data_IF_900152529232
#
_entry.id   IF_900152529232
#
_cell.length_a   1.000
_cell.length_b   1.000
_cell.length_c   1.000
_cell.angle_alpha   90.00
_cell.angle_beta   90.00
_cell.angle_gamma   90.00
#
_symmetry.space_group_name_H-M   'P 1'
#
loop_
_entity.id
_entity.type
_entity.pdbx_description
1 polymer ?
#
# COMPACT_ATOMS: atom_id res chain seq x y z
N UNK A 1 7.29 -14.22 -39.40
CA UNK A 1 6.07 -14.14 -38.32
C UNK A 1 6.74 -13.53 -37.02
N UNK A 2 5.89 -13.04 -35.96
CA UNK A 2 6.46 -12.72 -34.99
C UNK A 2 5.96 -13.39 -33.64
N UNK A 3 6.91 -13.95 -32.70
CA UNK A 3 6.27 -14.39 -31.24
C UNK A 3 7.61 -14.13 -30.20
N UNK A 4 6.39 -13.67 -29.40
CA UNK A 4 6.61 -13.27 -28.13
C UNK A 4 7.43 -14.78 -26.94
N UNK A 5 8.53 -14.90 -26.63
CA UNK A 5 8.59 -15.74 -25.60
C UNK A 5 8.70 -15.78 -24.41
N UNK A 6 7.98 -16.29 -23.56
CA UNK A 6 8.72 -16.54 -21.56
C UNK A 6 9.81 -17.51 -21.92
N UNK A 7 11.08 -16.92 -21.43
CA UNK A 7 12.08 -17.41 -20.85
C UNK A 7 12.61 -18.30 -19.57
N UNK A 8 11.19 -18.20 -18.94
CA UNK A 8 11.04 -18.86 -17.19
C UNK A 8 12.64 -18.10 -17.05
N UNK A 9 13.08 -19.33 -16.04
CA UNK A 9 14.15 -19.01 -15.08
C UNK A 9 15.45 -18.28 -16.40
N UNK A 10 15.29 -18.45 -17.36
CA UNK A 10 16.76 -18.35 -18.48
C UNK A 10 17.58 -19.67 -18.28
N UNK A 11 17.29 -20.66 -18.09
CA UNK A 11 17.83 -22.18 -17.66
C UNK A 11 17.44 -22.94 -19.06
N UNK A 12 17.47 -24.11 -19.75
CA UNK A 12 16.87 -24.68 -20.79
C UNK A 12 15.97 -25.46 -20.22
N UNK A 13 15.77 -25.83 -19.53
CA UNK A 13 14.36 -26.97 -18.45
C UNK A 13 13.28 -25.86 -18.19
N UNK A 14 13.35 -24.71 -18.13
CA UNK A 14 12.31 -23.68 -17.64
C UNK A 14 11.58 -23.36 -18.98
N UNK A 15 12.60 -23.30 -20.55
CA UNK A 15 11.62 -23.26 -21.61
C UNK A 15 10.85 -23.83 -21.96
N UNK A 16 9.35 -23.27 -22.25
CA UNK A 16 8.30 -24.62 -23.27
C UNK A 16 9.03 -24.98 -24.16
N UNK A 17 9.03 -26.13 -24.89
CA UNK A 17 8.99 -27.30 -26.27
C UNK A 17 8.17 -26.22 -27.18
N UNK A 18 7.43 -25.34 -26.78
CA UNK A 18 7.00 -24.40 -27.88
C UNK A 18 8.08 -23.52 -28.17
N UNK A 19 7.97 -22.59 -27.19
CA UNK A 19 9.54 -21.56 -26.89
C UNK A 19 10.21 -21.97 -27.44
N UNK A 20 11.02 -23.25 -27.32
CA UNK A 20 12.32 -23.95 -28.10
C UNK A 20 12.19 -23.80 -29.58
N UNK A 21 11.30 -24.42 -29.69
CA UNK A 21 11.04 -24.81 -31.17
C UNK A 21 11.01 -23.09 -32.23
N UNK A 22 10.32 -22.47 -31.67
CA UNK A 22 9.97 -21.04 -32.44
C UNK A 22 11.59 -19.80 -32.12
N UNK A 23 12.08 -20.49 -30.98
CA UNK A 23 13.47 -19.80 -31.21
C UNK A 23 14.31 -20.24 -32.02
N UNK A 24 14.48 -21.82 -31.99
CA UNK A 24 15.72 -22.54 -33.21
C UNK A 24 15.05 -21.88 -34.57
N UNK A 25 13.82 -21.95 -34.44
CA UNK A 25 13.11 -21.17 -36.18
C UNK A 25 13.59 -19.64 -36.91
N UNK A 26 13.46 -19.06 -35.71
CA UNK A 26 13.69 -17.87 -35.86
C UNK A 26 14.79 -17.39 -36.59
N UNK A 27 14.77 -15.85 -37.16
CA UNK A 27 15.91 -15.80 -38.29
C UNK A 27 16.69 -14.77 -37.86
N UNK A 28 15.42 -14.18 -36.75
CA UNK A 28 16.00 -12.98 -35.82
C UNK A 28 15.88 -13.15 -34.41
N UNK A 29 16.55 -12.71 -33.21
CA UNK A 29 16.09 -12.66 -31.53
C UNK A 29 16.60 -11.79 -31.46
N UNK A 30 15.23 -11.49 -30.63
CA UNK A 30 15.30 -9.67 -29.54
C UNK A 30 15.12 -9.90 -28.69
N UNK A 31 15.76 -9.26 -27.37
CA UNK A 31 15.76 -9.26 -25.99
C UNK A 31 16.77 -8.58 -25.50
N UNK A 32 17.26 -9.05 -23.80
CA UNK A 32 17.89 -8.14 -23.31
C UNK A 32 19.29 -8.97 -23.11
N UNK A 33 20.11 -8.39 -23.02
CA UNK A 33 21.56 -9.25 -23.44
C UNK A 33 22.20 -10.32 -22.19
N UNK A 34 21.43 -9.96 -21.20
CA UNK A 34 21.65 -11.41 -20.69
C UNK A 34 20.50 -12.70 -20.41
N UNK A 35 19.75 -12.40 -21.43
CA UNK A 35 18.50 -13.30 -21.81
C UNK A 35 19.45 -13.96 -23.68
N UNK A 36 20.06 -13.33 -24.21
CA UNK A 36 20.35 -13.68 -25.44
C UNK A 36 21.70 -14.22 -25.03
N UNK A 37 22.38 -14.11 -24.26
CA UNK A 37 23.58 -15.07 -23.47
C UNK A 37 23.29 -16.26 -23.05
N UNK A 38 21.84 -16.53 -22.19
CA UNK A 38 21.33 -18.04 -22.17
C UNK A 38 20.28 -18.72 -22.97
N UNK A 39 20.82 -18.21 -24.31
CA UNK A 39 19.76 -19.22 -25.49
C UNK A 39 20.24 -20.72 -25.42
N UNK A 40 19.83 -21.13 -25.46
CA UNK A 40 19.49 -22.83 -26.07
C UNK A 40 20.51 -23.09 -27.44
N UNK A 41 21.23 -24.28 -27.14
CA UNK A 41 21.75 -24.76 -28.46
C UNK A 41 20.61 -25.29 -29.35
N UNK A 42 21.56 -24.50 -31.03
CA UNK A 42 20.50 -24.67 -31.64
C UNK A 42 19.84 -23.28 -31.88
N UNK A 43 19.73 -22.53 -31.37
CA UNK A 43 19.38 -20.79 -32.22
C UNK A 43 20.29 -20.18 -32.42
N UNK A 44 19.93 -19.89 -33.66
CA UNK A 44 21.22 -19.76 -34.66
C UNK A 44 20.43 -18.38 -35.53
N UNK A 45 19.55 -17.82 -35.03
CA UNK A 45 19.07 -16.38 -35.64
C UNK A 45 20.15 -15.00 -35.36
N UNK A 46 19.90 -14.55 -35.81
CA UNK A 46 20.75 -13.00 -35.57
C UNK A 46 19.82 -12.44 -34.78
N UNK A 47 21.37 -12.18 -33.44
CA UNK A 47 20.79 -11.99 -31.64
C UNK A 47 20.99 -10.67 -31.79
N UNK A 48 19.74 -9.98 -31.23
CA UNK A 48 19.98 -8.33 -31.09
C UNK A 48 19.57 -7.77 -29.95
N UNK A 49 20.06 -7.04 -29.08
CA UNK A 49 20.26 -6.66 -27.22
C UNK A 49 19.31 -5.05 -27.70
N UNK A 50 17.73 -5.70 -27.53
CA UNK A 50 16.61 -4.77 -27.91
C UNK A 50 15.69 -4.79 -26.51
N UNK A 51 15.28 -3.99 -25.90
CA UNK A 51 14.36 -4.01 -24.98
C UNK A 51 13.51 -3.15 -24.58
N UNK A 52 13.25 -1.72 -25.21
CA UNK A 52 12.74 -0.39 -25.51
C UNK A 52 11.68 -0.82 -26.68
N UNK A 53 10.66 -0.81 -26.02
CA UNK A 53 9.31 -0.82 -27.18
C UNK A 53 9.39 -0.23 -28.49
N UNK A 54 9.85 1.35 -28.43
CA UNK A 54 10.14 2.11 -29.65
C UNK A 54 11.29 1.26 -30.77
N UNK A 55 12.49 1.25 -30.28
CA UNK A 55 13.46 0.31 -31.10
C UNK A 55 12.78 -0.95 -30.90
N UNK A 56 12.29 -2.01 -30.73
CA UNK A 56 11.76 -3.06 -31.10
C UNK A 56 10.60 -2.84 -32.14
N UNK A 57 9.88 -2.16 -31.92
CA UNK A 57 9.06 -1.92 -33.19
C UNK A 57 9.84 -1.33 -34.55
N UNK A 58 10.86 -0.27 -34.48
CA UNK A 58 11.47 -0.05 -35.71
C UNK A 58 12.43 -0.64 -36.32
N UNK A 59 12.82 -1.94 -35.42
CA UNK A 59 13.43 -3.43 -35.53
C UNK A 59 12.69 -3.95 -36.66
N UNK A 60 10.97 -4.67 -36.35
CA UNK A 60 10.07 -5.19 -36.69
C UNK A 60 9.75 -4.42 -38.04
N UNK A 61 9.62 -3.48 -38.01
CA UNK A 61 8.99 -2.29 -39.47
C UNK A 61 9.72 -2.84 -40.35
N UNK A 62 11.59 -2.71 -39.84
CA UNK A 62 12.37 -2.97 -40.89
C UNK A 62 12.60 -4.50 -41.50
N UNK A 63 11.82 -5.47 -40.79
CA UNK A 63 12.16 -6.78 -41.05
C UNK A 63 11.01 -7.95 -41.10
N UNK A 64 9.75 -7.37 -41.63
CA UNK A 64 8.30 -8.12 -41.26
C UNK A 64 8.39 -9.42 -42.38
N UNK A 65 9.03 -9.53 -43.27
CA UNK A 65 9.65 -11.18 -43.95
C UNK A 65 10.20 -12.36 -43.10
N UNK A 66 10.83 -11.76 -41.54
CA UNK A 66 11.59 -12.91 -41.37
C UNK A 66 10.76 -13.28 -39.98
N UNK A 67 11.36 -14.40 -39.50
CA UNK A 67 10.63 -14.88 -38.37
C UNK A 67 11.40 -14.47 -36.76
N UNK A 68 10.54 -13.47 -36.48
CA UNK A 68 11.33 -12.85 -35.23
C UNK A 68 10.64 -13.45 -33.80
N UNK A 69 11.87 -13.51 -32.97
CA UNK A 69 11.40 -14.09 -31.50
C UNK A 69 11.95 -13.11 -30.54
N UNK A 70 11.03 -12.61 -29.58
CA UNK A 70 10.89 -11.98 -29.02
C UNK A 70 11.24 -12.46 -27.70
N UNK A 71 12.17 -12.24 -26.68
CA UNK A 71 12.58 -12.98 -25.61
C UNK A 71 12.54 -12.25 -24.41
N UNK A 72 11.58 -12.77 -23.40
CA UNK A 72 11.35 -12.51 -22.38
C UNK A 72 11.66 -12.92 -20.64
N UNK A 73 12.30 -12.36 -19.69
CA UNK A 73 12.53 -13.32 -18.47
C UNK A 73 11.07 -13.33 -18.34
N UNK A 74 11.55 -14.98 -17.62
CA UNK A 74 9.84 -15.11 -16.60
C UNK A 74 8.75 -15.23 -17.94
N UNK A 75 7.68 -15.20 -17.26
CA UNK A 75 5.99 -15.16 -18.18
C UNK A 75 5.93 -14.22 -18.73
N UNK A 76 5.53 -14.47 -20.04
CA UNK A 76 5.29 -13.16 -20.90
C UNK A 76 3.59 -11.84 -20.54
N UNK A 77 3.10 -12.86 -19.60
CA UNK A 77 2.22 -12.05 -19.14
C UNK A 77 2.22 -12.09 -17.43
N UNK A 78 3.28 -11.96 -16.93
CA UNK A 78 3.23 -12.14 -15.71
C UNK A 78 4.64 -10.61 -15.03
N UNK A 79 3.78 -9.29 -14.80
CA UNK A 79 4.75 -8.01 -15.18
C UNK A 79 6.04 -8.15 -16.31
N UNK A 80 5.93 -8.39 -17.48
CA UNK A 80 6.58 -8.45 -18.26
C UNK A 80 6.51 -7.15 -19.23
N UNK A 81 7.44 -6.87 -20.01
CA UNK A 81 7.70 -5.87 -21.13
C UNK A 81 6.85 -6.30 -22.26
N UNK A 82 6.48 -7.18 -22.33
CA UNK A 82 5.26 -7.61 -23.51
C UNK A 82 3.99 -6.99 -23.51
N UNK A 83 3.84 -6.50 -21.73
CA UNK A 83 2.68 -5.69 -21.86
C UNK A 83 2.52 -4.45 -22.11
N UNK A 84 3.53 -3.96 -22.13
CA UNK A 84 3.67 -2.27 -23.22
C UNK A 84 3.71 -2.53 -24.64
N UNK A 85 4.81 -3.96 -25.23
CA UNK A 85 4.43 -3.59 -26.86
C UNK A 85 3.64 -4.13 -27.30
N UNK A 86 2.57 -5.33 -26.75
CA UNK A 86 1.39 -6.06 -27.22
C UNK A 86 0.36 -4.85 -27.82
N UNK A 87 0.20 -3.83 -26.98
CA UNK A 87 -0.67 -2.72 -27.35
C UNK A 87 0.10 -1.72 -28.52
N UNK A 88 1.30 -1.76 -28.56
CA UNK A 88 1.65 -0.95 -29.93
C UNK A 88 1.28 -1.85 -30.91
N UNK A 89 1.69 -3.47 -31.08
CA UNK A 89 1.66 -3.86 -32.08
C UNK A 89 0.43 -3.94 -32.56
N UNK A 90 -0.54 -4.50 -31.66
CA UNK A 90 -1.85 -3.68 -32.31
C UNK A 90 -2.24 -2.28 -33.02
N UNK A 91 -1.50 -1.67 -32.43
CA UNK A 91 -2.50 -0.68 -33.00
C UNK A 91 -1.63 -0.15 -34.14
N UNK A 92 -0.06 -0.63 -34.74
CA UNK A 92 0.09 -0.81 -36.03
C UNK A 92 -0.09 -2.30 -36.86
N UNK A 93 -1.48 -2.90 -36.45
CA UNK A 93 -2.04 -4.00 -37.49
C UNK A 93 -1.23 -5.41 -37.74
N UNK A 94 0.11 -5.00 -36.40
CA UNK A 94 1.07 -6.44 -36.39
C UNK A 94 0.52 -7.68 -35.74
N UNK A 95 0.77 -8.57 -36.80
CA UNK A 95 0.06 -9.84 -35.60
C UNK A 95 1.47 -10.48 -35.22
N UNK A 96 0.93 -10.99 -33.54
CA UNK A 96 1.92 -11.46 -32.95
C UNK A 96 1.58 -13.08 -32.13
N UNK A 97 2.37 -13.99 -32.05
CA UNK A 97 2.27 -15.20 -31.47
C UNK A 97 2.91 -14.40 -29.92
N UNK A 98 1.61 -15.24 -28.92
CA UNK A 98 2.72 -15.18 -27.44
C UNK A 98 2.50 -16.24 -26.64
N UNK A 99 3.87 -16.79 -26.34
CA UNK A 99 3.92 -18.18 -25.88
C UNK A 99 4.73 -17.76 -24.14
N UNK A 100 3.58 -18.42 -23.18
CA UNK A 100 4.17 -18.74 -22.07
C UNK A 100 5.46 -18.93 -21.57
N UNK A 101 5.76 -18.52 -20.64
CA UNK A 101 7.05 -19.27 -19.49
C UNK A 101 6.45 -19.17 -17.92
N UNK A 102 7.45 -19.69 -17.40
CA UNK A 102 7.69 -19.79 -15.93
C UNK A 102 7.99 -18.70 -15.55
N UNK A 103 7.06 -18.33 -14.47
CA UNK A 103 7.00 -17.13 -13.59
C UNK A 103 8.09 -17.38 -12.20
N UNK A 104 8.14 -16.08 -11.90
CA UNK A 104 9.19 -16.53 -10.78
C UNK A 104 7.94 -17.12 -9.41
N UNK A 105 6.96 -16.24 -9.88
CA UNK A 105 5.92 -16.96 -8.24
C UNK A 105 5.58 -18.66 -8.60
N UNK A 106 5.27 -19.26 -9.78
CA UNK A 106 5.44 -20.14 -10.11
C UNK A 106 6.76 -21.25 -9.72
N UNK A 107 7.73 -20.48 -9.83
CA UNK A 107 9.32 -21.03 -9.20
C UNK A 107 9.10 -21.25 -7.77
N UNK A 108 8.92 -20.06 -7.08
CA UNK A 108 9.22 -19.86 -5.82
C UNK A 108 7.92 -20.79 -5.31
N UNK A 109 6.86 -21.06 -5.48
CA UNK A 109 5.31 -21.87 -4.76
C UNK A 109 5.85 -23.50 -5.40
N UNK A 110 6.76 -23.96 -6.09
CA UNK A 110 7.40 -24.77 -6.66
C UNK A 110 8.61 -25.13 -5.57
N UNK A 111 9.35 -24.23 -5.48
CA UNK A 111 10.30 -24.90 -4.45
C UNK A 111 10.23 -24.81 -2.87
N UNK A 112 9.08 -23.98 -2.75
CA UNK A 112 8.84 -24.61 -0.93
C UNK A 112 7.14 -25.35 -1.11
N UNK A 113 7.10 -25.80 -2.05
CA UNK A 113 5.77 -26.77 -1.74
C UNK A 113 4.45 -26.33 -1.70
N UNK A 114 4.41 -25.17 -2.11
CA UNK A 114 3.05 -24.27 -1.73
C UNK A 114 2.45 -24.24 -3.13
N UNK A 115 1.24 -24.07 -3.10
CA UNK A 115 0.22 -23.39 -4.29
C UNK A 115 -0.03 -22.27 -3.68
N UNK A 116 0.44 -21.12 -4.79
CA UNK A 116 0.28 -19.70 -4.87
C UNK A 116 -1.32 -18.94 -5.18
N UNK A 117 -2.21 -19.67 -5.40
CA UNK A 117 -3.69 -19.08 -5.93
C UNK A 117 -4.06 -18.02 -4.86
N UNK A 118 -3.73 -18.27 -3.59
CA UNK A 118 -4.09 -17.51 -2.34
C UNK A 118 -3.30 -16.11 -2.19
N UNK A 119 -1.90 -16.76 -2.96
CA UNK A 119 -1.57 -15.36 -2.59
C UNK A 119 -1.51 -13.90 -3.64
N UNK A 120 -1.44 -13.11 -3.05
CA UNK A 120 -1.32 -11.49 -3.26
C UNK A 120 -0.10 -11.27 -4.16
N UNK A 121 0.05 -10.39 -5.83
CA UNK A 121 1.03 -10.58 -6.42
C UNK A 121 0.69 -8.77 -6.28
N UNK A 122 1.81 -8.69 -6.23
CA UNK A 122 2.48 -6.93 -5.90
C UNK A 122 4.05 -6.75 -6.94
N UNK A 123 3.84 -5.92 -8.13
CA UNK A 123 5.33 -5.50 -8.19
C UNK A 123 5.65 -5.02 -7.71
N UNK A 124 7.09 -4.75 -7.25
CA UNK A 124 8.27 -3.77 -6.82
C UNK A 124 9.31 -3.66 -7.80
N UNK A 125 8.94 -4.68 -8.92
CA UNK A 125 10.14 -4.41 -10.04
C UNK A 125 10.12 -3.25 -11.33
N UNK A 126 10.94 -1.73 -11.01
CA UNK A 126 11.06 -1.00 -11.93
C UNK A 126 9.95 -0.01 -11.28
N UNK A 127 8.93 -0.31 -10.10
CA UNK A 127 8.31 0.68 -9.23
C UNK A 127 8.13 0.89 -8.47
N UNK A 128 7.90 1.53 -7.39
CA UNK A 128 7.54 1.88 -6.00
C UNK A 128 6.43 1.26 -5.97
N UNK A 129 6.24 0.48 -4.58
CA UNK A 129 4.86 0.04 -3.69
C UNK A 129 5.12 0.20 -2.07
N UNK A 130 4.02 0.01 -2.05
CA UNK A 130 3.48 -0.03 -0.84
C UNK A 130 3.55 -1.10 0.27
N UNK A 131 4.52 -1.90 0.90
CA UNK A 131 4.76 -3.54 1.26
C UNK A 131 3.88 -3.15 2.60
N UNK A 132 3.44 -2.19 3.33
CA UNK A 132 2.66 -2.31 4.57
C UNK A 132 1.35 -2.56 4.24
N UNK A 133 0.78 -1.54 3.28
CA UNK A 133 -0.93 -1.55 2.54
C UNK A 133 -1.01 -2.95 2.37
N UNK A 134 0.15 -3.21 1.29
CA UNK A 134 -0.36 -4.74 0.77
C UNK A 134 -0.34 -6.08 1.77
N UNK A 135 0.47 -5.87 2.54
CA UNK A 135 0.32 -6.50 3.91
C UNK A 135 -0.28 -6.38 5.07
N UNK A 136 -1.33 -5.41 5.04
CA UNK A 136 -2.64 -4.84 6.08
C UNK A 136 -3.61 -5.54 5.31
N UNK A 137 -3.95 -5.75 4.27
CA UNK A 137 -4.67 -5.88 2.99
C UNK A 137 -4.86 -7.64 2.84
N UNK A 138 -3.62 -8.34 2.85
CA UNK A 138 -3.74 -9.57 2.08
C UNK A 138 -2.71 -10.64 3.35
N UNK A 139 -2.96 -11.83 3.30
CA UNK A 139 -2.51 -12.92 4.45
C UNK A 139 -0.99 -12.64 3.69
N UNK A 140 -1.22 -13.42 2.82
CA UNK A 140 -0.09 -13.80 1.90
C UNK A 140 0.12 -12.71 0.92
N UNK A 141 1.65 -12.14 0.59
CA UNK A 141 1.49 -11.30 -0.43
C UNK A 141 2.87 -11.45 -1.02
N UNK A 142 3.53 -11.96 -2.23
CA UNK A 142 4.01 -12.51 -3.08
C UNK A 142 4.80 -10.60 -3.53
N UNK A 143 5.81 -10.19 -3.25
CA UNK A 143 6.55 -9.32 -4.28
C UNK A 143 7.60 -9.65 -5.27
N UNK A 144 7.19 -9.23 -6.60
CA UNK A 144 8.26 -9.11 -7.48
C UNK A 144 9.43 -8.32 -6.89
N UNK A 145 10.31 -8.43 -7.20
CA UNK A 145 11.09 -7.48 -6.49
C UNK A 145 12.54 -6.96 -7.63
N UNK A 146 13.38 -5.74 -7.59
CA UNK A 146 14.32 -5.35 -8.53
C UNK A 146 14.22 -3.79 -8.51
N UNK A 147 15.53 -3.76 -8.87
CA UNK A 147 16.11 -1.88 -9.14
C UNK A 147 16.56 -1.63 -7.11
N UNK A 148 15.03 -0.34 -7.05
CA UNK A 148 15.97 -0.17 -5.35
C UNK A 148 14.79 -0.72 -4.61
N UNK A 149 13.83 -1.41 -4.90
CA UNK A 149 12.74 -2.73 -4.12
C UNK A 149 13.17 -3.48 -4.01
N UNK A 150 14.32 -4.16 -3.47
CA UNK A 150 15.42 -5.44 -2.89
C UNK A 150 13.91 -5.99 -1.82
N UNK A 151 14.32 -7.01 -1.68
CA UNK A 151 13.79 -8.26 -0.48
C UNK A 151 14.03 -7.64 0.74
N UNK A 152 15.49 -7.29 1.22
CA UNK A 152 15.95 -5.91 2.29
C UNK A 152 14.98 -4.85 2.83
N UNK A 153 14.88 -4.18 1.19
CA UNK A 153 14.53 -2.82 1.65
C UNK A 153 12.76 -2.63 2.09
N UNK A 154 12.38 -3.66 1.40
CA UNK A 154 11.00 -4.05 1.85
C UNK A 154 10.72 -4.80 2.94
N UNK A 155 11.03 -5.67 3.80
CA UNK A 155 11.11 -6.23 4.76
C UNK A 155 12.00 -4.75 5.87
N UNK A 156 12.81 -4.03 5.69
CA UNK A 156 12.60 -2.61 6.37
C UNK A 156 11.77 -2.03 6.75
N UNK A 157 11.23 -2.02 5.67
CA UNK A 157 9.75 -0.70 5.57
C UNK A 157 8.55 -1.44 6.33
N UNK A 158 8.31 -3.20 6.40
CA UNK A 158 7.26 -3.28 7.46
C UNK A 158 8.01 -3.77 8.42
N UNK A 159 9.31 -3.52 8.77
CA UNK A 159 9.64 -3.70 10.00
C UNK A 159 9.42 -2.86 11.06
N UNK A 160 10.08 -1.20 10.11
CA UNK A 160 9.61 0.43 10.61
C UNK A 160 8.26 0.27 11.02
N UNK A 161 7.42 -0.34 10.41
CA UNK A 161 5.67 -0.03 10.22
C UNK A 161 5.24 -0.84 11.83
N UNK A 162 5.93 -1.46 11.89
CA UNK A 162 6.12 -2.44 13.39
C UNK A 162 5.37 -4.06 12.58
N UNK A 163 5.39 -4.22 11.62
CA UNK A 163 5.36 -5.65 10.82
C UNK A 163 6.90 -6.77 10.59
N UNK A 164 7.49 -5.99 11.76
CA UNK A 164 8.62 -6.87 11.67
C UNK A 164 8.63 -8.49 12.46
N UNK A 165 7.65 -8.86 12.79
CA UNK A 165 7.68 -10.20 13.25
C UNK A 165 7.04 -10.89 11.92
N UNK A 166 6.86 -10.20 11.23
CA UNK A 166 6.08 -11.14 10.12
C UNK A 166 7.01 -12.11 9.40
N UNK A 167 6.01 -13.27 8.83
CA UNK A 167 7.38 -14.41 8.45
C UNK A 167 7.29 -14.04 7.09
N UNK A 168 8.70 -13.99 6.98
CA UNK A 168 9.29 -13.49 5.23
C UNK A 168 10.41 -14.87 4.83
N UNK A 169 10.16 -14.77 3.48
CA UNK A 169 10.86 -15.96 2.69
C UNK A 169 11.53 -15.06 1.29
N UNK A 170 12.27 -15.84 1.21
CA UNK A 170 13.27 -15.14 0.22
C UNK A 170 13.59 -15.78 -0.71
N UNK A 171 13.37 -16.23 -2.26
CA UNK A 171 13.85 -16.56 -3.19
C UNK A 171 14.80 -16.02 -4.55
N UNK A 172 15.84 -16.79 -4.39
CA UNK A 172 17.09 -16.22 -4.97
C UNK A 172 17.00 -16.88 -6.28
N UNK A 173 17.61 -16.66 -7.53
CA UNK A 173 17.95 -17.22 -8.95
C UNK A 173 16.60 -18.44 -9.05
N UNK A 174 15.74 -18.25 -8.68
CA UNK A 174 14.95 -19.21 -8.71
C UNK A 174 14.55 -20.06 -9.85
N UNK A 175 15.12 -21.59 -9.85
CA UNK A 175 15.04 -22.45 -11.24
C UNK A 175 16.16 -22.54 -11.98
N UNK A 176 17.27 -22.02 -11.18
CA UNK A 176 18.93 -21.76 -11.69
C UNK A 176 19.60 -23.20 -10.42
N UNK A 177 21.08 -23.47 -11.27
CA UNK A 177 22.03 -24.13 -10.25
C UNK A 177 22.39 -23.35 -9.01
N UNK A 178 22.17 -22.31 -8.64
CA UNK A 178 22.45 -21.21 -7.89
C UNK A 178 21.29 -20.55 -7.27
N UNK A 179 19.76 -21.60 -7.27
CA UNK A 179 18.61 -21.24 -5.98
C UNK A 179 18.95 -21.24 -4.59
N UNK A 180 18.65 -20.02 -4.03
CA UNK A 180 18.49 -20.48 -2.59
C UNK A 180 17.39 -19.94 -2.14
N UNK A 181 16.86 -20.63 -1.18
CA UNK A 181 15.73 -20.21 -0.49
C UNK A 181 15.74 -19.46 1.16
N UNK A 182 15.38 -18.06 1.56
CA UNK A 182 16.00 -17.85 3.10
C UNK A 182 14.76 -17.65 4.24
N UNK A 183 14.29 -18.17 4.73
CA UNK A 183 13.32 -18.09 5.83
C UNK A 183 13.93 -17.37 7.02
N UNK A 184 13.40 -16.48 7.18
CA UNK A 184 12.92 -15.64 8.78
C UNK A 184 12.13 -14.64 8.96
N UNK A 185 11.97 -14.00 9.74
CA UNK A 185 10.97 -12.54 10.09
C UNK A 185 11.44 -11.41 8.87
N UNK A 186 10.76 -10.57 8.90
CA UNK A 186 10.94 -9.19 8.03
C UNK A 186 12.45 -8.68 8.69
N UNK A 187 12.34 -8.65 10.00
CA UNK A 187 13.19 -7.89 10.44
C UNK A 187 14.43 -8.45 10.68
N UNK A 188 14.93 -9.95 10.63
CA UNK A 188 15.89 -10.73 10.66
C UNK A 188 16.44 -10.64 9.00
N UNK A 189 15.48 -10.85 8.01
CA UNK A 189 16.12 -10.29 6.63
C UNK A 189 16.36 -8.88 6.20
N UNK A 190 15.71 -7.50 6.74
CA UNK A 190 16.11 -6.87 6.70
C UNK A 190 17.05 -5.64 6.48
N UNK A 191 18.55 -6.84 7.51
CA UNK A 191 19.70 -5.98 7.45
C UNK A 191 20.49 -7.12 6.12
N UNK A 192 19.90 -8.49 5.59
CA UNK A 192 20.48 -9.10 4.85
C UNK A 192 21.14 -8.43 3.36
N UNK A 193 21.91 -8.85 2.26
CA UNK A 193 22.27 -8.99 1.17
C UNK A 193 21.13 -9.91 0.18
N UNK A 194 20.58 -9.85 -0.68
CA UNK A 194 20.49 -10.87 -1.49
C UNK A 194 20.63 -10.60 -3.57
N UNK A 195 20.70 -11.47 -4.16
CA UNK A 195 20.74 -11.17 -5.19
C UNK A 195 20.30 -10.69 -5.84
N UNK A 196 20.38 -10.41 -7.31
CA UNK A 196 19.68 -9.07 -7.98
C UNK A 196 18.47 -9.53 -8.50
N UNK A 197 18.27 -11.06 -8.63
CA UNK A 197 16.74 -12.01 -9.53
C UNK A 197 16.67 -12.39 -7.81
N UNK A 198 15.72 -11.76 -7.21
CA UNK A 198 15.13 -12.35 -5.64
C UNK A 198 13.74 -11.79 -5.57
N UNK A 199 13.08 -12.54 -5.12
CA UNK A 199 11.46 -11.87 -4.56
C UNK A 199 11.19 -12.51 -3.48
N UNK A 200 10.11 -11.89 -2.98
CA UNK A 200 10.08 -11.94 -1.47
C UNK A 200 8.40 -12.60 -1.22
N UNK A 201 8.30 -13.61 -0.58
CA UNK A 201 6.87 -13.93 0.35
C UNK A 201 7.18 -13.48 1.36
N UNK A 202 5.51 -12.81 2.33
CA UNK A 202 5.53 -11.88 3.19
C UNK A 202 4.23 -12.68 3.49
N UNK A 203 4.01 -13.71 4.75
CA UNK A 203 2.79 -13.80 5.73
C UNK A 203 2.67 -12.93 6.66
N UNK A 204 1.75 -12.84 7.39
CA UNK A 204 0.97 -11.79 8.57
C UNK A 204 -0.25 -12.31 8.91
N UNK A 205 -0.41 -12.66 10.28
CA UNK A 205 -1.44 -13.50 10.65
C UNK A 205 -2.52 -12.73 11.28
N UNK A 206 -1.84 -11.18 11.64
CA UNK A 206 -3.02 -10.70 12.27
C UNK A 206 -3.54 -9.35 11.06
N UNK A 207 -4.79 -9.75 10.88
CA UNK A 207 -5.84 -8.70 10.30
C UNK A 207 -6.44 -7.63 10.60
N UNK A 208 -6.93 -6.61 10.77
CA UNK A 208 -8.28 -6.24 10.79
C UNK A 208 -9.29 -6.93 10.72
N UNK A 209 -10.21 -7.35 11.64
CA UNK A 209 -11.60 -8.45 11.49
C UNK A 209 -12.66 -7.30 11.19
N UNK A 210 -12.48 -6.07 11.26
CA UNK A 210 -13.55 -4.99 11.24
C UNK A 210 -12.80 -3.52 10.77
N UNK A 211 -13.12 -3.07 9.78
CA UNK A 211 -13.08 -1.64 8.83
C UNK A 211 -14.03 -0.33 8.90
N UNK A 212 -15.14 -1.20 9.21
CA UNK A 212 -16.37 0.01 9.23
C UNK A 212 -16.16 0.76 10.14
N UNK A 213 -16.57 1.97 10.32
CA UNK A 213 -16.65 2.97 11.31
C UNK A 213 -17.27 2.27 12.75
N UNK A 214 -17.27 3.09 14.01
CA UNK A 214 -18.16 2.51 15.40
C UNK A 214 -18.05 1.30 15.88
N UNK A 215 -16.41 0.84 15.83
CA UNK A 215 -15.62 0.42 16.63
C UNK A 215 -16.54 0.50 18.90
N UNK A 216 -16.37 -0.42 19.03
CA UNK A 216 -16.76 -0.49 20.22
C UNK A 216 -16.34 0.41 21.15
N UNK A 217 -16.88 1.31 22.36
CA UNK A 217 -15.38 1.69 22.95
C UNK A 217 -14.82 0.97 23.88
N UNK A 218 -15.38 -0.42 24.47
CA UNK A 218 -15.14 -1.35 25.13
C UNK A 218 -13.66 -2.02 24.73
N UNK A 219 -13.70 -1.93 23.31
CA UNK A 219 -12.51 -2.52 22.49
C UNK A 219 -11.21 -1.92 22.56
N UNK A 220 -11.01 -0.28 22.66
CA UNK A 220 -10.16 0.20 22.70
C UNK A 220 -9.34 0.37 23.96
N UNK A 221 -7.82 0.04 24.14
CA UNK A 221 -7.44 0.39 25.53
C UNK A 221 -7.57 1.50 26.06
N UNK A 222 -7.89 1.62 27.09
CA UNK A 222 -8.53 3.05 27.98
C UNK A 222 -7.33 3.73 28.98
N UNK A 223 -7.55 5.05 28.93
CA UNK A 223 -6.63 5.28 30.89
C UNK A 223 -7.89 6.06 31.12
N UNK A 224 -6.87 7.23 32.18
CA UNK A 224 -7.47 8.72 31.91
C UNK A 224 -7.75 9.71 31.40
N UNK A 225 -7.38 9.37 29.60
CA UNK A 225 -6.96 10.19 28.96
C UNK A 225 -8.61 10.25 28.08
N UNK A 226 -9.37 11.56 27.91
CA UNK A 226 -10.41 11.69 27.09
C UNK A 226 -10.62 10.74 25.68
N UNK A 227 -11.47 9.93 25.57
CA UNK A 227 -11.96 9.36 24.41
C UNK A 227 -13.24 9.98 23.61
N UNK A 228 -12.92 9.86 22.23
CA UNK A 228 -14.25 10.36 21.39
C UNK A 228 -15.42 8.84 21.17
N UNK A 229 -16.27 8.85 21.71
CA UNK A 229 -17.19 8.04 21.71
C UNK A 229 -17.59 7.24 20.43
N UNK A 230 -18.25 5.59 20.28
CA UNK A 230 -17.91 5.36 19.22
C UNK A 230 -19.07 6.19 18.05
N UNK A 231 -20.16 6.65 18.77
CA UNK A 231 -21.41 7.13 17.54
C UNK A 231 -20.20 8.69 17.11
N UNK A 232 -20.30 9.40 17.60
CA UNK A 232 -18.96 10.13 17.47
C UNK A 232 -18.03 10.16 16.40
N UNK A 233 -17.12 8.85 16.84
CA UNK A 233 -16.68 8.36 15.48
C UNK A 233 -16.95 8.33 14.54
N UNK A 234 -17.98 7.32 14.53
CA UNK A 234 -18.56 7.08 13.29
C UNK A 234 -19.14 8.03 12.44
N UNK A 235 -19.56 9.21 12.99
CA UNK A 235 -20.26 10.13 12.22
C UNK A 235 -19.30 11.51 11.83
N UNK A 236 -18.24 11.06 12.51
CA UNK A 236 -17.04 11.96 11.62
C UNK A 236 -15.99 11.34 10.89
N UNK A 237 -16.18 9.82 10.79
CA UNK A 237 -15.74 9.41 9.71
C UNK A 237 -16.70 9.45 8.58
N UNK A 238 -17.68 9.61 8.68
CA UNK A 238 -19.01 9.92 7.77
C UNK A 238 -18.42 11.27 6.98
N UNK A 239 -18.57 12.10 8.00
CA UNK A 239 -18.55 13.27 7.45
C UNK A 239 -16.92 14.02 6.76
N UNK A 240 -16.17 13.29 7.30
CA UNK A 240 -14.58 13.55 6.24
C UNK A 240 -14.73 12.90 4.78
N UNK A 241 -16.28 11.66 4.94
CA UNK A 241 -16.05 11.01 3.82
C UNK A 241 -14.67 10.22 3.37
N UNK A 242 -13.95 9.27 3.97
CA UNK A 242 -12.62 8.93 4.18
C UNK A 242 -12.55 7.94 2.78
N UNK A 243 -11.71 8.56 2.20
CA UNK A 243 -11.12 7.26 1.02
C UNK A 243 -10.22 6.46 1.48
N UNK A 244 -10.25 5.44 0.49
CA UNK A 244 -8.89 4.27 1.00
C UNK A 244 -7.55 4.22 1.01
N UNK A 245 -6.81 5.54 -0.01
CA UNK A 245 -5.90 5.91 -0.15
C UNK A 245 -5.50 7.64 -0.13
N UNK A 246 -6.43 7.78 0.95
CA UNK A 246 -6.28 9.51 1.90
C UNK A 246 -5.20 9.41 2.52
N UNK A 247 -4.43 10.73 2.70
CA UNK A 247 -3.69 10.98 3.46
C UNK A 247 -4.12 12.00 4.79
N UNK A 248 -3.92 11.42 5.64
CA UNK A 248 -5.25 11.58 6.94
C UNK A 248 -4.35 12.54 8.38
N UNK A 249 -4.57 13.34 8.35
CA UNK A 249 -4.66 13.42 9.78
C UNK A 249 -5.58 13.86 11.07
N UNK A 250 -5.29 13.31 12.41
CA UNK A 250 -6.00 13.21 13.44
C UNK A 250 -5.04 14.12 14.91
N UNK A 251 -5.84 15.43 14.61
CA UNK A 251 -5.27 16.38 15.57
C UNK A 251 -5.15 16.23 17.02
N UNK A 252 -4.77 16.46 18.11
CA UNK A 252 -5.18 16.27 19.18
C UNK A 252 -6.00 14.69 19.18
N UNK A 253 -5.18 13.77 19.31
CA UNK A 253 -5.65 12.13 18.61
C UNK A 253 -5.80 11.64 20.18
N UNK A 254 -5.31 11.89 21.41
CA UNK A 254 -5.66 11.49 22.77
C UNK A 254 -5.85 10.11 23.05
N UNK A 255 -6.66 9.09 22.93
CA UNK A 255 -6.09 7.35 23.02
C UNK A 255 -6.01 7.24 21.47
N UNK A 256 -6.25 7.74 20.42
CA UNK A 256 -5.45 7.02 19.22
C UNK A 256 -7.60 6.83 18.32
N UNK A 257 -8.40 6.54 18.66
CA UNK A 257 -9.39 6.19 18.88
C UNK A 257 -9.56 6.18 17.51
N UNK A 258 -9.88 7.44 17.03
CA UNK A 258 -9.94 8.26 15.90
C UNK A 258 -9.16 7.57 14.61
N UNK A 259 -7.80 8.19 15.26
CA UNK A 259 -6.71 7.53 14.19
C UNK A 259 -6.48 6.24 13.85
N UNK A 260 -6.99 5.18 14.84
CA UNK A 260 -7.63 4.08 14.62
C UNK A 260 -8.52 3.66 13.70
N UNK A 261 -9.95 3.89 13.60
CA UNK A 261 -10.55 4.13 12.76
C UNK A 261 -10.69 4.63 11.29
N UNK A 262 -9.77 5.49 11.07
CA UNK A 262 -9.36 6.66 10.02
C UNK A 262 -7.99 5.36 9.37
N UNK A 263 -7.45 4.71 10.17
CA UNK A 263 -6.37 3.96 9.75
C UNK A 263 -7.23 3.08 8.68
N UNK A 264 -7.98 2.57 9.47
CA UNK A 264 -8.71 0.73 9.44
C UNK A 264 -9.38 1.05 7.55
N UNK A 265 -10.31 2.00 7.86
CA UNK A 265 -11.12 3.42 7.11
C UNK A 265 -10.24 3.30 5.65
N UNK A 266 -9.29 3.99 5.58
CA UNK A 266 -8.20 3.97 4.55
C UNK A 266 -6.43 2.85 4.57
N UNK A 267 -7.38 1.75 3.99
CA UNK A 267 -6.21 0.76 4.04
C UNK A 267 -4.73 0.98 3.20
N UNK A 268 -5.12 1.98 2.56
CA UNK A 268 -4.14 1.97 1.13
C UNK A 268 -3.61 3.28 1.33
N UNK A 269 -4.17 3.80 2.44
CA UNK A 269 -3.43 5.37 2.94
C UNK A 269 -2.89 5.42 3.85
N UNK A 270 -2.51 6.46 4.76
CA UNK A 270 -1.52 6.93 5.41
C UNK A 270 -2.21 7.63 6.60
N UNK A 271 -2.42 7.33 8.28
CA UNK A 271 -2.89 8.16 9.17
C UNK A 271 -1.56 8.49 10.06
N UNK A 272 -1.29 10.12 9.90
CA UNK A 272 -0.93 10.92 11.00
C UNK A 272 -1.48 11.17 12.43
N UNK A 273 -0.96 10.90 13.63
CA UNK A 273 -2.01 11.31 14.72
C UNK A 273 -1.06 11.91 15.57
N UNK A 274 -1.42 12.87 15.37
CA UNK A 274 -0.77 14.51 16.62
C UNK A 274 -1.03 14.20 18.06
N UNK A 275 -0.35 14.20 18.60
CA UNK A 275 -0.60 14.16 20.26
C UNK A 275 0.88 14.33 20.89
N UNK A 276 0.40 15.38 22.14
CA UNK A 276 1.61 15.55 23.14
C UNK A 276 1.90 15.20 24.17
N UNK A 277 1.01 14.75 24.45
CA UNK A 277 0.49 13.94 26.32
C UNK A 277 1.10 12.72 26.05
N UNK A 278 2.29 12.32 26.79
CA UNK A 278 2.99 11.16 27.02
C UNK A 278 1.73 10.14 26.96
N UNK A 279 1.21 10.02 27.81
CA UNK A 279 0.04 9.11 28.46
C UNK A 279 -1.19 8.52 27.07
N UNK A 280 -1.17 9.48 26.50
CA UNK A 280 -1.80 9.11 25.44
C UNK A 280 -1.12 8.78 24.27
N UNK A 281 -0.19 9.54 23.58
CA UNK A 281 0.87 8.76 23.34
C UNK A 281 1.07 7.34 23.35
N UNK A 282 1.25 6.69 24.56
CA UNK A 282 1.64 5.39 25.08
C UNK A 282 -0.04 4.67 25.08
N UNK A 283 -1.19 5.25 24.66
CA UNK A 283 -2.55 4.37 24.13
C UNK A 283 -2.34 4.46 22.74
N UNK A 284 -1.88 5.38 21.85
CA UNK A 284 -2.28 5.57 20.71
C UNK A 284 -1.32 4.53 19.80
N UNK A 285 0.37 3.71 20.56
CA UNK A 285 0.97 2.62 20.11
C UNK A 285 0.50 1.51 20.52
N UNK A 286 -0.32 1.89 21.60
CA UNK A 286 -0.92 0.33 21.89
C UNK A 286 -2.35 -0.01 21.31
N UNK A 287 -2.62 0.60 21.40
CA UNK A 287 -4.35 0.80 20.58
C UNK A 287 -3.53 0.59 18.67
N UNK A 288 -3.15 1.16 18.38
CA UNK A 288 -2.25 0.87 17.13
C UNK A 288 -1.87 -0.51 16.87
N UNK A 289 -1.25 -1.34 17.81
CA UNK A 289 -0.74 -2.73 18.01
C UNK A 289 -2.00 -3.53 17.54
N UNK A 290 -2.81 -3.37 18.92
CA UNK A 290 -4.07 -3.68 19.03
C UNK A 290 -4.93 -4.14 17.77
N UNK A 291 -5.14 -3.13 17.02
CA UNK A 291 -5.72 -3.36 15.35
C UNK A 291 -5.48 -3.45 14.66
N UNK A 292 -4.18 -3.70 15.11
CA UNK A 292 -3.13 -3.71 13.55
C UNK A 292 -3.43 -2.36 12.18
N UNK A 293 -3.51 -1.33 13.10
CA UNK A 293 -3.14 -0.29 12.14
C UNK A 293 -2.08 0.48 11.83
N UNK A 294 -1.57 -0.85 11.16
CA UNK A 294 0.20 -0.50 10.66
C UNK A 294 0.40 0.73 10.00
N UNK A 295 -0.54 1.43 9.38
CA UNK A 295 -0.36 2.65 8.22
C UNK A 295 -0.97 3.76 9.17
N UNK A 296 -0.58 3.69 10.80
CA UNK A 296 -0.68 4.70 11.55
C UNK A 296 0.39 5.31 12.07
N UNK A 297 1.14 6.43 11.72
CA UNK A 297 1.83 6.53 12.81
C UNK A 297 1.77 8.18 13.42
N UNK A 298 2.15 7.77 14.88
CA UNK A 298 2.20 8.90 16.35
C UNK A 298 3.50 9.72 15.65
N UNK A 299 2.90 11.17 15.93
CA UNK A 299 3.73 12.29 15.66
C UNK A 299 3.60 12.83 17.49
N UNK A 300 4.85 12.84 17.89
CA UNK A 300 4.61 13.34 19.48
C UNK A 300 5.13 15.18 19.57
N UNK A 301 4.19 15.48 19.34
CA UNK A 301 4.50 17.06 19.33
C UNK A 301 2.92 17.53 19.47
N UNK A 302 3.10 19.10 19.70
CA UNK A 302 2.17 20.33 20.06
C UNK A 302 1.53 20.62 18.76
N UNK A 303 0.48 20.75 17.78
CA UNK A 303 -0.08 21.50 16.61
C UNK A 303 0.16 23.00 17.05
N UNK A 304 0.24 24.01 15.86
CA UNK A 304 0.47 23.30 14.54
C UNK A 304 1.80 23.02 14.17
N UNK A 305 3.22 22.84 15.11
CA UNK A 305 4.22 23.25 15.32
C UNK A 305 4.67 21.48 14.17
N UNK A 306 4.38 20.73 14.76
CA UNK A 306 4.02 18.95 14.69
C UNK A 306 3.56 18.71 13.33
N UNK A 307 2.60 19.67 12.42
CA UNK A 307 2.15 19.76 11.54
C UNK A 307 2.96 20.06 10.04
N UNK A 308 4.02 20.65 10.60
CA UNK A 308 4.59 21.67 9.41
C UNK A 308 5.18 20.15 8.33
N UNK A 309 5.77 19.68 9.55
CA UNK A 309 7.01 18.33 8.46
C UNK A 309 6.49 17.18 7.65
N UNK A 310 5.02 17.54 8.20
CA UNK A 310 3.88 15.97 7.94
C UNK A 310 3.52 16.44 5.99
N UNK A 311 3.43 15.64 5.03
CA UNK A 311 2.65 15.18 4.39
C UNK A 311 1.29 16.07 4.18
N UNK A 312 0.86 16.99 3.00
CA UNK A 312 -0.03 17.60 2.38
C UNK A 312 -1.28 16.46 3.02
N UNK A 313 -2.27 16.43 3.93
CA UNK A 313 -3.22 16.06 4.06
C UNK A 313 -4.28 15.97 2.75
N UNK A 314 -5.31 14.86 2.59
CA UNK A 314 -6.58 14.43 2.09
C UNK A 314 -7.80 14.88 3.17
N UNK A 315 -7.42 14.91 4.21
CA UNK A 315 -8.60 15.14 5.28
C UNK A 315 -7.86 15.24 6.54
N UNK A 316 -8.53 15.75 7.82
CA UNK A 316 -8.55 15.99 9.22
C UNK A 316 -9.58 16.16 9.71
N UNK A 317 -9.23 15.62 10.76
CA UNK A 317 -9.93 15.48 11.94
C UNK A 317 -9.15 16.04 13.37
N UNK A 318 -10.12 17.30 13.94
CA UNK A 318 -9.46 18.28 14.83
C UNK A 318 -10.53 17.63 16.16
N UNK A 319 -9.83 16.94 16.82
CA UNK A 319 -9.99 16.53 18.44
C UNK A 319 -10.01 17.57 19.62
N UNK A 320 -8.89 18.38 19.40
CA UNK A 320 -8.63 19.02 20.48
C UNK A 320 -6.93 20.08 20.05
N UNK A 321 -7.40 21.33 20.15
CA UNK A 321 -6.13 21.95 19.92
C UNK A 321 -5.24 23.37 21.00
N UNK A 322 -6.06 23.24 22.19
CA UNK A 322 -5.71 23.55 23.33
C UNK A 322 -5.59 25.12 22.98
N UNK A 323 -6.10 25.47 22.31
CA UNK A 323 -6.46 27.22 21.79
C UNK A 323 -5.92 27.62 20.49
N UNK A 324 -5.51 26.46 20.04
CA UNK A 324 -4.32 26.67 18.52
C UNK A 324 -5.42 26.28 17.34
N UNK A 325 -7.16 26.93 17.38
CA UNK A 325 -8.11 26.08 16.25
C UNK A 325 -7.16 26.95 15.25
N UNK A 326 -7.46 28.09 15.36
CA UNK A 326 -7.36 29.20 13.87
C UNK A 326 -5.74 28.79 13.48
N UNK A 327 -4.95 28.58 14.10
CA UNK A 327 -3.19 28.70 13.33
C UNK A 327 -3.35 26.71 13.20
N UNK A 328 -3.80 25.79 13.26
CA UNK A 328 -4.26 24.25 12.87
C UNK A 328 -5.00 24.74 11.46
N UNK A 329 -6.15 25.15 11.51
CA UNK A 329 -6.76 24.96 10.04
C UNK A 329 -6.17 26.09 9.07
N UNK A 330 -5.02 27.07 9.44
CA UNK A 330 -4.11 27.89 8.42
C UNK A 330 -3.08 26.76 8.08
N UNK A 331 -2.23 25.96 9.28
CA UNK A 331 -1.46 25.22 8.63
C UNK A 331 -2.36 24.22 7.30
N UNK A 332 -3.04 23.31 7.50
CA UNK A 332 -4.12 22.46 7.00
C UNK A 332 -4.24 23.05 5.49
N UNK A 333 -5.12 24.07 5.47
CA UNK A 333 -5.70 25.21 4.42
C UNK A 333 -4.11 25.37 3.27
N UNK A 334 -3.46 25.59 4.26
CA UNK A 334 -1.79 26.25 3.72
C UNK A 334 -1.26 25.25 2.83
N UNK A 335 -1.23 23.67 3.20
CA UNK A 335 -0.80 22.88 2.52
C UNK A 335 -1.57 21.72 1.42
N UNK A 336 -3.21 21.66 1.74
CA UNK A 336 -4.09 21.42 0.90
C UNK A 336 -5.08 21.98 0.79
N UNK A 337 -5.41 22.92 0.46
CA UNK A 337 -6.54 23.73 0.02
C UNK A 337 -7.81 23.39 -0.09
N UNK A 338 -7.91 22.16 -0.45
CA UNK A 338 -9.07 21.30 -0.88
C UNK A 338 -9.62 20.19 0.44
N UNK A 339 -8.24 20.29 1.63
CA UNK A 339 -8.25 19.03 2.74
C UNK A 339 -10.07 19.21 3.03
N UNK A 340 -10.70 18.40 3.04
CA UNK A 340 -11.72 17.93 3.80
C UNK A 340 -11.50 18.17 5.42
N UNK A 341 -12.16 19.09 6.14
CA UNK A 341 -12.22 19.54 7.83
C UNK A 341 -12.85 18.67 8.48
N UNK A 342 -13.11 18.00 9.64
CA UNK A 342 -14.17 17.61 10.39
C UNK A 342 -13.42 17.92 12.03
N UNK A 343 -13.74 19.13 12.53
CA UNK A 343 -13.62 19.57 13.98
C UNK A 343 -14.35 19.03 15.48
N UNK A 344 -14.77 18.24 15.96
CA UNK A 344 -14.98 18.32 17.09
C UNK A 344 -15.41 18.91 18.00
N UNK A 345 -16.28 19.39 18.63
CA UNK A 345 -15.91 20.13 19.82
C UNK A 345 -17.25 20.53 20.74
N UNK A 346 -16.82 20.04 22.05
CA UNK A 346 -17.87 19.91 23.49
C UNK A 346 -18.33 21.43 24.13
N UNK A 347 -17.54 22.26 24.42
CA UNK A 347 -17.52 23.91 24.44
C UNK A 347 -18.19 24.77 23.61
N UNK A 348 -18.91 25.68 23.69
CA UNK A 348 -19.07 26.39 22.90
C UNK A 348 -17.86 27.70 22.03
N UNK A 349 -17.05 27.83 22.96
CA UNK A 349 -16.01 28.89 23.14
C UNK A 349 -15.26 27.68 21.55
N UNK A 350 -14.79 26.51 21.53
CA UNK A 350 -14.35 25.67 20.86
C UNK A 350 -15.63 25.81 19.36
N UNK A 351 -16.37 25.51 19.48
CA UNK A 351 -17.22 25.90 18.53
C UNK A 351 -17.55 27.02 17.79
N UNK A 352 -17.55 28.20 18.20
CA UNK A 352 -17.12 29.44 18.00
C UNK A 352 -15.99 29.46 17.22
N UNK A 353 -14.81 28.90 17.92
CA UNK A 353 -13.36 29.16 17.63
C UNK A 353 -13.29 28.35 16.07
N UNK A 354 -13.89 26.95 15.77
CA UNK A 354 -14.08 26.19 14.78
C UNK A 354 -14.51 27.24 13.78
N UNK A 355 -15.80 27.36 14.20
CA UNK A 355 -16.61 28.36 13.16
C UNK A 355 -15.58 29.56 12.67
N UNK A 356 -15.23 29.94 12.68
CA UNK A 356 -14.36 31.71 12.74
C UNK A 356 -13.43 31.21 11.95
N UNK A 357 -12.73 30.36 12.63
CA UNK A 357 -10.96 29.57 11.67
C UNK A 357 -11.97 29.26 10.08
N UNK A 358 -12.72 28.29 9.94
CA UNK A 358 -13.48 27.93 8.69
C UNK A 358 -13.75 29.35 7.61
N UNK A 359 -14.56 30.22 8.58
CA UNK A 359 -14.89 31.10 7.86
C UNK A 359 -13.99 31.89 7.17
N UNK A 360 -12.84 32.30 8.39
CA UNK A 360 -11.64 33.27 7.83
C UNK A 360 -11.13 32.70 6.33
N UNK A 361 -11.20 31.37 6.04
CA UNK A 361 -10.62 30.69 4.74
C UNK A 361 -11.91 30.74 3.36
N UNK A 362 -13.28 31.60 3.80
CA UNK A 362 -13.85 31.68 2.86
C UNK A 362 -14.57 30.05 3.10
N UNK A 363 -14.63 29.30 4.05
CA UNK A 363 -15.02 27.88 3.98
C UNK A 363 -17.04 28.12 4.86
N UNK A 364 -17.90 28.01 3.89
CA UNK A 364 -19.03 27.64 4.96
C UNK A 364 -18.96 26.26 6.15
N UNK A 365 -19.40 27.05 6.99
CA UNK A 365 -19.68 25.70 8.23
C UNK A 365 -20.76 25.26 8.45
N UNK A 366 -20.75 23.99 8.36
CA UNK A 366 -22.01 23.14 8.78
C UNK A 366 -21.79 22.53 10.21
N UNK A 367 -22.03 22.74 10.91
CA UNK A 367 -22.60 22.32 12.21
C UNK A 367 -23.87 21.24 12.43
N UNK A 368 -23.12 20.20 12.78
CA UNK A 368 -24.26 18.97 13.34
C UNK A 368 -23.91 19.14 14.61
N UNK A 369 -25.09 18.89 15.59
CA UNK A 369 -24.89 18.50 16.81
C UNK A 369 -25.44 16.99 17.13
N UNK A 370 -24.37 16.27 17.92
CA UNK A 370 -24.58 14.95 18.28
C UNK A 370 -25.16 15.03 19.66
N UNK A 371 -25.98 14.24 19.88
CA UNK A 371 -26.90 13.85 21.98
C UNK A 371 -26.79 12.69 21.80
N UNK A 372 -25.98 11.75 21.98
CA UNK A 372 -25.82 10.41 22.30
C UNK A 372 -26.46 9.91 23.53
N UNK A 373 -27.36 9.21 24.04
CA UNK A 373 -27.75 8.62 25.40
C UNK A 373 -27.66 7.11 25.49
N UNK A 374 -27.12 6.58 26.50
CA UNK A 374 -26.78 5.21 26.71
C UNK A 374 -27.46 4.37 27.82
N UNK A 375 -28.00 3.35 27.10
CA UNK A 375 -28.52 2.83 28.66
C UNK A 375 -27.32 2.22 29.69
N UNK A 376 -27.96 1.88 31.04
CA UNK A 376 -26.91 1.38 31.88
C UNK A 376 -28.12 0.19 32.76
N UNK A 377 -27.60 -1.09 32.78
CA UNK A 377 -28.54 -1.79 34.00
C UNK A 377 -28.50 -1.20 34.86
N UNK A 378 -29.94 -1.05 36.21
CA UNK A 378 -30.04 -0.97 37.55
C UNK A 378 -31.11 -1.77 38.18
N UNK A 379 -30.34 -2.79 38.74
CA UNK A 379 -31.23 -4.04 39.09
C UNK A 379 -31.77 -4.28 37.64
N UNK A 380 -33.11 -4.48 38.04
CA UNK A 380 -34.11 -4.83 36.91
C UNK A 380 -34.41 -4.20 35.43
N UNK A 381 -33.73 -2.52 36.11
CA UNK A 381 -34.57 -2.21 35.61
C UNK A 381 -33.19 -1.24 34.39
N UNK A 382 -33.54 -0.63 33.21
CA UNK A 382 -32.55 0.10 32.17
C UNK A 382 -32.64 1.73 32.38
N UNK A 383 -32.00 2.22 32.85
CA UNK A 383 -31.38 3.35 32.81
C UNK A 383 -31.11 4.07 31.42
N UNK A 384 -31.39 5.57 31.28
CA UNK A 384 -30.60 6.36 30.22
C UNK A 384 -29.72 7.15 30.57
N UNK A 385 -28.59 7.37 30.40
CA UNK A 385 -27.65 8.05 30.51
C UNK A 385 -27.00 8.74 29.17
N UNK A 386 -27.36 10.20 29.22
CA UNK A 386 -26.98 10.94 28.71
C UNK A 386 -25.44 11.27 28.27
N UNK A 387 -24.70 11.23 27.67
CA UNK A 387 -23.30 12.22 26.95
C UNK A 387 -23.53 13.27 27.04
N UNK A 388 -22.47 14.15 27.39
CA UNK A 388 -22.29 15.69 27.03
C UNK A 388 -22.69 15.79 25.08
N UNK A 389 -23.82 16.42 24.62
CA UNK A 389 -23.37 16.77 23.47
C UNK A 389 -22.09 17.13 22.82
N UNK A 390 -22.23 16.70 21.80
CA UNK A 390 -21.26 17.05 21.10
C UNK A 390 -21.34 17.56 19.48
N UNK A 391 -20.55 18.70 19.53
CA UNK A 391 -20.98 19.67 17.79
C UNK A 391 -19.93 18.68 16.71
N UNK A 392 -20.20 18.30 15.38
CA UNK A 392 -19.00 18.02 14.71
C UNK A 392 -19.32 19.03 13.60
N UNK A 393 -17.98 20.29 13.11
CA UNK A 393 -18.31 21.16 12.43
C UNK A 393 -16.81 20.85 11.19
N UNK A 394 -18.20 20.62 9.98
CA UNK A 394 -17.24 20.67 8.63
C UNK A 394 -17.20 21.77 7.61
N UNK A 395 -15.92 22.24 6.88
CA UNK A 395 -15.99 23.41 6.33
C UNK A 395 -16.63 22.90 4.58
N UNK A 396 -17.15 23.58 4.12
CA UNK A 396 -17.53 23.28 2.76
C UNK A 396 -17.35 24.59 1.96
N UNK A 397 -16.65 24.09 0.89
CA UNK A 397 -16.27 25.51 -0.25
C UNK A 397 -17.99 25.43 -1.18
N UNK A 398 -18.04 26.60 -1.43
CA UNK A 398 -19.04 27.59 -1.75
C UNK A 398 -18.93 27.37 -3.32
#
# INVERSE_FOLDING_TARGET
MITLIGMGSGTPGSLTAQGLAALQGADRILGAKRLLATLPEGCTGNRQALYKPDEILACLAAHLDEEIALVYSGDTGFYSGASQLLPMLRAFGISCRVLPGLSSVQLLAAAVGRPWQDWTLVSAHGCTCDPVSACMNHKTVFFLTGGAETPATLCAALTAAGLGDAHALVGENLGTPDEKIHFGTAQELAGQAFASLSVLLVEHAVHPERRTPGLPDEAFIRGEVPMTKQEVRAAALAKLAVRPADTLWDVGAGTGSVSVELALAAPQGHVYAVECEPDACALIRRNREKFAAWNLSLIEGRAPAALEALPAPDAVFIGGTKGSMAAVVDTVLAKNANARICIAAIALESLSAAIAALTAHGLSAEVTQLAVSRTRPAGRLHLLTANNPIFLITGERK
#
